data_IF_507202207930
#
_entry.id   IF_507202207930
#
_cell.length_a   1.000
_cell.length_b   1.000
_cell.length_c   1.000
_cell.angle_alpha   90.00
_cell.angle_beta   90.00
_cell.angle_gamma   90.00
#
_symmetry.space_group_name_H-M   'P 1'
#
loop_
_entity.id
_entity.type
_entity.pdbx_description
1 polymer ?
#
# COMPACT_ATOMS: atom_id res chain seq x y z
N UNK A 1 26.37 7.04 -8.44
CA UNK A 1 25.91 7.58 -7.07
C UNK A 1 24.65 6.60 -6.74
N UNK A 2 23.60 6.37 -7.43
CA UNK A 2 22.46 5.84 -7.15
C UNK A 2 22.74 4.13 -6.98
N UNK A 3 24.06 3.36 -7.22
CA UNK A 3 23.99 2.24 -7.33
C UNK A 3 24.85 2.13 -5.87
N UNK A 4 25.84 3.21 -5.51
CA UNK A 4 26.04 3.11 -3.98
C UNK A 4 25.34 3.04 -2.87
N UNK A 5 24.58 4.23 -3.02
CA UNK A 5 23.13 4.63 -2.02
C UNK A 5 22.49 3.03 -2.28
N UNK A 6 21.96 2.82 -3.03
CA UNK A 6 21.51 1.25 -3.15
C UNK A 6 21.86 -0.04 -2.82
N UNK A 7 23.32 0.09 -2.91
CA UNK A 7 24.07 -0.71 -1.64
C UNK A 7 24.31 -0.66 -0.58
N UNK A 8 24.39 0.05 0.03
CA UNK A 8 24.12 0.65 1.06
C UNK A 8 22.70 0.68 2.02
N UNK A 9 22.12 1.01 1.56
CA UNK A 9 20.37 0.74 2.36
C UNK A 9 19.97 -0.60 2.29
N UNK A 10 20.33 -1.53 0.95
CA UNK A 10 20.14 -2.81 0.97
C UNK A 10 21.19 -3.25 2.32
N UNK A 11 22.34 -3.39 2.49
CA UNK A 11 23.22 -3.80 3.45
C UNK A 11 22.80 -3.15 4.94
N UNK A 12 22.35 -2.00 5.21
CA UNK A 12 21.93 -1.17 6.77
C UNK A 12 20.62 -2.26 7.04
N UNK A 13 19.79 -2.79 5.87
CA UNK A 13 18.50 -2.49 6.09
C UNK A 13 18.21 -4.28 6.16
N UNK A 14 19.51 -5.25 5.92
CA UNK A 14 19.62 -6.73 5.57
C UNK A 14 19.20 -7.14 6.87
N UNK A 15 19.08 -6.56 7.98
CA UNK A 15 19.52 -7.39 9.44
C UNK A 15 17.80 -7.37 9.73
N UNK A 16 16.59 -6.46 9.11
CA UNK A 16 15.92 -6.45 9.79
C UNK A 16 14.38 -7.20 8.61
N UNK A 17 14.73 -6.77 7.31
CA UNK A 17 14.05 -7.16 6.10
C UNK A 17 14.53 -7.95 5.13
N UNK A 18 13.90 -8.69 3.94
CA UNK A 18 14.50 -9.42 3.00
C UNK A 18 14.37 -7.88 1.73
N UNK A 19 15.97 -8.44 1.39
CA UNK A 19 15.99 -6.93 0.48
C UNK A 19 16.23 -7.58 -1.07
N UNK A 20 15.40 -6.80 -2.11
CA UNK A 20 15.61 -6.99 -3.35
C UNK A 20 15.93 -5.69 -4.04
N UNK A 21 16.67 -5.73 -5.16
CA UNK A 21 17.25 -4.35 -5.52
C UNK A 21 16.94 -4.54 -7.02
N UNK A 22 16.40 -2.98 -7.39
CA UNK A 22 16.68 -2.70 -8.97
C UNK A 22 17.19 -2.00 -9.60
N UNK A 23 17.89 -1.85 -10.82
CA UNK A 23 18.67 -1.16 -11.11
C UNK A 23 17.77 0.44 -11.45
N UNK A 24 17.14 -0.18 -11.93
CA UNK A 24 16.51 1.24 -12.34
C UNK A 24 14.33 0.87 -12.40
N UNK A 25 13.52 2.27 -12.38
CA UNK A 25 11.91 1.59 -11.99
C UNK A 25 11.23 0.86 -13.20
N UNK A 26 12.00 0.41 -14.33
CA UNK A 26 11.22 -0.70 -15.03
C UNK A 26 11.61 -2.11 -14.53
N UNK A 27 12.71 -2.22 -14.00
CA UNK A 27 13.02 -3.69 -13.56
C UNK A 27 12.48 -3.48 -12.20
N UNK A 28 12.57 -2.85 -11.22
CA UNK A 28 11.32 -2.40 -9.85
C UNK A 28 9.75 -3.01 -10.33
N UNK A 29 9.42 -2.38 -11.25
CA UNK A 29 8.14 -2.59 -11.23
C UNK A 29 7.67 -4.19 -11.91
N UNK A 30 8.47 -4.83 -12.78
CA UNK A 30 8.70 -5.79 -12.72
C UNK A 30 8.66 -6.79 -11.85
N UNK A 31 9.78 -6.55 -11.07
CA UNK A 31 9.43 -7.40 -10.00
C UNK A 31 8.10 -7.22 -8.54
N UNK A 32 8.07 -5.84 -8.77
CA UNK A 32 6.58 -5.90 -7.48
C UNK A 32 5.44 -6.65 -8.43
N UNK A 33 5.48 -6.86 -10.00
CA UNK A 33 4.36 -7.29 -10.35
C UNK A 33 4.45 -9.35 -10.08
N UNK A 34 5.99 -9.57 -10.34
CA UNK A 34 6.07 -11.05 -10.14
C UNK A 34 6.64 -11.45 -8.57
N UNK A 35 7.10 -10.72 -7.69
CA UNK A 35 7.23 -10.98 -6.84
C UNK A 35 6.28 -10.53 -5.18
N UNK A 36 6.35 -10.97 -4.09
CA UNK A 36 5.25 -10.17 -3.51
C UNK A 36 5.91 -9.47 -2.34
N UNK A 37 5.97 -8.37 -2.62
CA UNK A 37 6.88 -7.30 -2.34
C UNK A 37 6.07 -6.34 -1.08
N UNK A 38 6.15 -6.49 0.27
CA UNK A 38 5.79 -5.17 0.93
C UNK A 38 5.84 -3.79 0.84
N UNK A 39 6.96 -3.32 0.48
CA UNK A 39 7.74 -2.20 0.65
C UNK A 39 8.05 -1.64 -0.46
N UNK A 40 8.31 -0.75 -1.04
CA UNK A 40 9.27 0.16 -2.18
C UNK A 40 10.09 1.25 -1.87
N UNK A 41 11.20 0.92 -2.01
CA UNK A 41 11.82 2.71 -1.54
C UNK A 41 12.80 3.07 -2.99
N UNK A 42 12.67 4.03 -3.74
CA UNK A 42 13.12 4.48 -5.11
C UNK A 42 13.64 5.64 -4.92
N UNK A 43 14.36 5.92 -5.58
CA UNK A 43 15.32 7.26 -5.92
C UNK A 43 13.84 7.81 -6.99
N UNK A 44 14.24 9.25 -7.00
CA UNK A 44 13.47 9.79 -7.95
C UNK A 44 14.07 9.81 -9.54
N UNK A 45 15.24 10.11 -8.86
CA UNK A 45 16.18 10.30 -10.41
C UNK A 45 16.65 9.21 -10.78
N UNK A 46 15.95 7.76 -11.67
CA UNK A 46 16.59 7.02 -12.15
C UNK A 46 16.42 6.70 -13.70
N UNK A 47 17.30 6.49 -14.26
CA UNK A 47 17.11 5.96 -16.00
C UNK A 47 16.41 5.52 -16.54
N UNK A 48 15.44 5.61 -17.40
CA UNK A 48 14.57 4.66 -17.88
C UNK A 48 13.39 4.86 -17.72
N UNK A 49 12.96 4.56 -16.41
CA UNK A 49 11.63 4.69 -15.20
C UNK A 49 11.74 5.44 -14.34
N UNK A 50 11.95 7.03 -14.02
CA UNK A 50 11.81 7.64 -12.75
C UNK A 50 11.24 7.21 -11.51
N UNK A 51 11.14 7.45 -9.99
CA UNK A 51 10.85 7.03 -9.01
C UNK A 51 9.34 7.43 -9.03
N UNK A 52 8.45 8.77 -9.68
CA UNK A 52 7.23 9.18 -9.62
C UNK A 52 6.65 8.61 -10.89
N UNK A 53 7.44 8.09 -11.56
CA UNK A 53 6.68 7.22 -12.64
C UNK A 53 6.29 5.58 -12.23
N UNK A 54 7.21 5.00 -11.40
CA UNK A 54 7.26 4.36 -11.21
C UNK A 54 6.06 3.95 -9.82
N UNK A 55 6.38 5.05 -9.44
CA UNK A 55 4.88 4.70 -8.33
C UNK A 55 3.37 5.08 -9.05
N UNK A 56 3.83 6.04 -9.75
CA UNK A 56 2.09 6.15 -10.19
C UNK A 56 1.89 4.88 -11.24
N UNK A 57 2.61 4.25 -11.70
CA UNK A 57 2.42 2.64 -12.40
C UNK A 57 1.99 1.69 -10.99
N UNK A 58 2.31 1.45 -9.71
CA UNK A 58 2.15 0.85 -8.94
C UNK A 58 0.79 1.47 -7.93
N UNK A 59 0.35 2.79 -7.88
CA UNK A 59 -0.36 3.01 -7.67
C UNK A 59 -1.98 3.15 -8.36
N UNK A 60 -1.54 3.19 -9.55
CA UNK A 60 -2.87 3.35 -10.58
C UNK A 60 -2.91 1.35 -10.77
N UNK A 61 -2.41 0.59 -10.34
CA UNK A 61 -2.58 -0.48 -10.28
C UNK A 61 -3.75 -1.51 -9.31
N UNK A 62 -4.27 -1.79 -9.62
CA UNK A 62 -5.52 -2.88 -8.92
C UNK A 62 -4.97 -3.61 -7.88
N UNK A 63 -3.98 -4.30 -8.50
CA UNK A 63 -3.05 -5.72 -7.94
C UNK A 63 -2.47 -4.86 -6.92
N UNK A 64 -1.48 -4.07 -7.16
CA UNK A 64 -0.16 -3.30 -6.61
C UNK A 64 -0.70 -2.07 -5.55
N UNK A 65 -1.82 -1.21 -6.16
CA UNK A 65 -2.28 -0.53 -5.18
C UNK A 65 -1.87 -0.08 -3.33
N UNK A 66 -1.88 -1.23 -3.04
CA UNK A 66 -1.69 -1.60 -1.62
C UNK A 66 -0.15 -1.76 -1.33
N UNK A 67 0.71 -1.54 -2.07
CA UNK A 67 1.98 -1.97 -1.80
C UNK A 67 2.58 -0.39 -1.45
N UNK A 68 3.35 0.21 -0.41
CA UNK A 68 3.64 1.36 -0.08
C UNK A 68 4.87 1.63 -0.85
N UNK A 69 5.22 3.01 -0.82
CA UNK A 69 6.52 3.52 -1.66
C UNK A 69 6.80 4.59 -0.97
N UNK A 70 8.04 4.66 -0.82
CA UNK A 70 9.05 5.74 -0.35
C UNK A 70 9.63 5.77 -1.19
N UNK A 71 9.62 7.86 -1.46
CA UNK A 71 10.42 8.50 -2.46
C UNK A 71 11.51 9.27 -1.97
N UNK A 72 12.64 8.93 -2.38
CA UNK A 72 13.71 9.94 -1.73
C UNK A 72 14.28 10.58 -2.65
N UNK A 73 14.42 11.72 -2.39
CA UNK A 73 14.72 13.03 -3.30
C UNK A 73 15.42 13.93 -3.17
N UNK A 74 16.52 13.98 -4.08
CA UNK A 74 17.25 15.55 -3.24
C UNK A 74 16.34 16.96 -3.58
N UNK A 75 16.69 17.87 -2.50
CA UNK A 75 16.35 18.52 -2.47
C UNK A 75 16.65 19.76 -3.49
N UNK A 76 15.27 19.65 -4.27
CA UNK A 76 15.07 20.60 -5.90
C UNK A 76 13.58 20.85 -5.81
N UNK A 77 13.59 22.70 -5.47
CA UNK A 77 12.60 22.98 -6.28
C UNK A 77 11.21 22.70 -5.86
N UNK A 78 10.00 23.75 -5.51
CA UNK A 78 8.98 23.73 -5.48
C UNK A 78 8.32 23.07 -5.97
N UNK A 79 8.52 22.64 -7.86
CA UNK A 79 7.97 22.21 -8.86
C UNK A 79 8.01 20.73 -8.42
N UNK A 80 9.54 20.09 -8.27
CA UNK A 80 9.26 18.28 -8.04
C UNK A 80 8.87 18.11 -6.84
N UNK A 81 8.60 19.20 -5.72
CA UNK A 81 7.75 18.59 -5.00
C UNK A 81 6.19 18.54 -5.25
N UNK A 82 5.81 19.12 -6.06
CA UNK A 82 4.64 19.42 -6.20
C UNK A 82 4.31 17.96 -6.83
N UNK A 83 5.15 17.82 -8.49
CA UNK A 83 4.76 16.01 -8.94
C UNK A 83 5.39 15.12 -8.22
N UNK A 84 5.87 15.36 -6.83
CA UNK A 84 6.66 14.04 -6.13
C UNK A 84 5.04 13.54 -5.17
N UNK A 85 4.31 14.76 -4.50
CA UNK A 85 2.70 14.71 -3.96
C UNK A 85 1.67 13.99 -4.75
N UNK A 86 1.61 13.95 -6.48
CA UNK A 86 0.98 14.12 -7.32
C UNK A 86 0.88 12.60 -7.44
N UNK A 87 2.08 11.97 -7.15
CA UNK A 87 2.60 10.67 -7.64
C UNK A 87 1.99 9.38 -6.90
N UNK A 88 1.23 10.00 -5.49
CA UNK A 88 0.62 8.91 -4.69
C UNK A 88 1.53 8.50 -3.66
N UNK A 89 2.74 8.84 -3.73
CA UNK A 89 3.95 8.08 -2.76
C UNK A 89 2.93 8.13 -1.01
N UNK A 90 3.26 7.27 -0.32
CA UNK A 90 3.45 6.85 1.12
C UNK A 90 4.31 7.23 1.79
N UNK A 91 5.42 7.60 1.57
CA UNK A 91 6.13 8.89 2.23
C UNK A 91 7.73 9.42 1.39
N UNK A 92 8.20 10.14 1.91
CA UNK A 92 9.21 11.17 0.94
C UNK A 92 10.01 11.49 2.23
N UNK A 93 11.37 10.76 1.76
CA UNK A 93 12.59 11.27 2.39
C UNK A 93 13.83 12.27 1.53
N UNK A 94 13.93 13.52 2.36
CA UNK A 94 15.10 14.66 1.56
C UNK A 94 15.95 14.13 1.74
N UNK A 95 17.27 13.37 0.98
CA UNK A 95 18.70 13.43 0.67
C UNK A 95 19.41 14.76 0.91
N UNK A 96 20.66 14.48 1.99
CA UNK A 96 21.28 13.49 3.02
C UNK A 96 19.89 13.16 4.16
N UNK A 97 19.81 12.07 4.40
CA UNK A 97 18.88 11.49 5.72
C UNK A 97 20.00 10.46 6.12
N UNK A 98 19.66 10.51 7.89
CA UNK A 98 20.13 9.46 8.53
C UNK A 98 19.13 8.34 8.29
N UNK A 99 19.95 7.05 8.37
CA UNK A 99 18.92 5.86 8.12
C UNK A 99 18.05 5.18 9.41
N UNK A 100 18.43 5.94 10.15
CA UNK A 100 17.49 5.98 11.82
C UNK A 100 15.85 6.40 10.67
N UNK A 101 15.95 7.59 10.43
CA UNK A 101 14.42 8.37 9.43
C UNK A 101 14.25 7.12 8.56
N UNK A 102 15.24 6.96 8.02
CA UNK A 102 14.17 5.56 6.91
C UNK A 102 13.52 4.53 7.86
N UNK A 103 14.12 3.87 8.49
CA UNK A 103 13.79 2.97 9.23
C UNK A 103 12.75 3.06 10.21
N UNK A 104 12.16 4.49 10.88
CA UNK A 104 11.15 4.99 11.21
C UNK A 104 9.85 5.25 10.13
N UNK A 105 10.23 6.03 9.28
CA UNK A 105 8.80 5.49 8.32
C UNK A 105 8.68 4.14 7.46
N UNK A 106 9.48 3.08 7.49
CA UNK A 106 9.29 2.17 7.48
C UNK A 106 8.41 1.31 8.13
N UNK A 107 8.71 1.51 9.54
CA UNK A 107 8.03 1.03 10.60
C UNK A 107 6.70 1.78 10.59
N UNK A 108 6.76 2.95 10.52
CA UNK A 108 5.35 3.40 10.51
C UNK A 108 4.18 3.29 9.54
N UNK A 109 4.78 2.79 8.21
CA UNK A 109 4.07 2.35 7.29
C UNK A 109 3.56 0.84 7.85
N UNK A 110 4.33 0.06 8.10
CA UNK A 110 3.90 -1.47 8.36
C UNK A 110 3.03 -1.45 9.86
N UNK A 111 3.07 -0.47 10.83
CA UNK A 111 1.81 -0.16 11.42
C UNK A 111 1.05 0.29 11.22
N UNK A 112 0.69 1.31 10.30
CA UNK A 112 -0.76 1.77 9.50
C UNK A 112 -1.29 0.79 9.15
N UNK A 113 -0.79 0.07 8.26
CA UNK A 113 -1.53 -1.03 7.53
C UNK A 113 -1.74 -1.99 8.13
N UNK A 114 -1.10 -2.45 8.89
CA UNK A 114 -1.45 -3.62 10.44
C UNK A 114 -2.95 -2.99 11.17
N UNK A 115 -2.72 -1.44 11.75
CA UNK A 115 -4.02 -1.17 12.27
C UNK A 115 -4.67 -0.83 11.25
N UNK A 116 -4.88 -1.03 9.53
CA UNK A 116 -6.01 -0.49 9.05
C UNK A 116 -6.71 -1.83 8.52
N UNK A 117 -5.64 -2.86 8.34
CA UNK A 117 -5.93 -4.13 8.63
C UNK A 117 -7.01 -4.91 9.90
N UNK A 118 -6.75 -4.98 10.87
CA UNK A 118 -7.21 -4.67 11.87
C UNK A 118 -8.45 -4.64 11.94
N UNK A 119 -8.54 -2.91 11.66
CA UNK A 119 -9.87 -2.66 11.62
C UNK A 119 -10.86 -2.44 10.57
N UNK A 120 -10.17 -3.52 9.12
CA UNK A 120 -11.06 -4.10 8.28
C UNK A 120 -11.67 -5.11 8.72
N UNK A 121 -11.28 -6.22 9.44
CA UNK A 121 -11.56 -7.18 9.92
C UNK A 121 -12.36 -7.35 11.35
N UNK A 122 -12.06 -6.22 12.01
CA UNK A 122 -12.93 -6.05 13.23
C UNK A 122 -14.26 -5.31 13.22
N UNK A 123 -14.16 -4.28 11.89
CA UNK A 123 -15.67 -3.62 11.10
C UNK A 123 -15.27 -3.60 9.96
N UNK A 124 -15.48 -4.70 9.53
CA UNK A 124 -15.78 -4.51 8.04
C UNK A 124 -16.61 -3.57 7.15
N UNK A 125 -17.76 -3.55 7.50
CA UNK A 125 -18.74 -2.40 6.85
C UNK A 125 -18.79 -0.92 7.71
N UNK A 126 -17.61 -0.34 8.49
CA UNK A 126 -17.89 1.16 8.78
C UNK A 126 -17.57 2.07 8.00
N UNK A 127 -17.12 1.84 6.67
CA UNK A 127 -17.21 2.52 5.55
C UNK A 127 -18.28 2.79 4.86
N UNK A 128 -19.30 2.10 4.63
CA UNK A 128 -20.92 2.26 4.43
C UNK A 128 -21.36 3.27 5.16
N UNK A 129 -20.81 3.51 6.42
CA UNK A 129 -21.40 4.85 6.76
C UNK A 129 -21.31 6.09 5.87
N UNK A 130 -20.30 6.12 5.06
CA UNK A 130 -20.49 7.22 4.42
C UNK A 130 -21.21 7.55 3.22
N UNK A 131 -21.74 6.55 2.92
CA UNK A 131 -22.75 5.79 1.51
C UNK A 131 -23.86 5.88 1.34
N UNK A 132 -24.28 5.13 2.62
CA UNK A 132 -25.75 5.00 3.37
C UNK A 132 -26.09 6.25 3.93
N UNK A 133 -26.97 7.12 3.35
CA UNK A 133 -27.72 7.99 4.09
C UNK A 133 -29.32 7.28 4.77
N UNK A 134 -29.49 6.13 5.18
CA UNK A 134 -30.73 5.71 5.57
C UNK A 134 -30.78 4.74 6.40
N UNK A 135 -31.03 4.63 7.67
CA UNK A 135 -31.23 3.76 8.57
C UNK A 135 -31.59 2.10 8.20
N UNK A 136 -32.61 2.34 7.21
CA UNK A 136 -32.94 1.03 6.67
C UNK A 136 -31.97 0.35 6.01
N UNK A 137 -31.15 0.66 5.34
CA UNK A 137 -29.85 0.70 4.30
C UNK A 137 -28.68 -0.29 5.50
N UNK A 138 -28.65 0.62 6.62
CA UNK A 138 -27.41 0.17 7.33
C UNK A 138 -28.02 -1.11 8.08
N UNK A 139 -29.47 -1.34 9.05
CA UNK A 139 -29.57 -2.74 9.54
C UNK A 139 -29.68 -3.78 8.38
N UNK A 140 -29.83 -3.36 7.13
CA UNK A 140 -29.81 -4.36 6.21
C UNK A 140 -28.35 -4.94 5.96
N UNK A 141 -27.42 -4.01 5.97
CA UNK A 141 -25.72 -4.32 5.67
C UNK A 141 -25.31 -4.73 6.88
N UNK A 142 -25.78 -4.64 8.35
CA UNK A 142 -25.77 -4.97 9.35
C UNK A 142 -25.82 -6.63 9.39
N UNK A 143 -27.25 -7.10 9.39
CA UNK A 143 -27.84 -8.33 8.65
C UNK A 143 -26.37 -9.25 7.74
N UNK A 144 -26.23 -8.49 6.50
CA UNK A 144 -25.29 -9.11 5.72
C UNK A 144 -23.83 -9.47 6.31
N UNK A 145 -23.81 -8.95 7.13
CA UNK A 145 -22.41 -8.78 7.83
C UNK A 145 -22.49 -9.87 8.53
N UNK A 146 -23.86 -9.89 9.39
CA UNK A 146 -23.84 -11.11 10.75
C UNK A 146 -23.23 -12.57 10.20
N UNK A 147 -24.40 -12.37 9.03
CA UNK A 147 -24.89 -13.71 8.00
C UNK A 147 -23.25 -14.10 7.82
N UNK A 148 -22.60 -13.44 7.01
CA UNK A 148 -21.00 -13.89 6.45
C UNK A 148 -20.30 -14.02 7.34
N UNK A 149 -20.31 -13.31 8.22
CA UNK A 149 -19.07 -13.74 9.64
C UNK A 149 -19.89 -14.85 10.28
N UNK A 150 -21.13 -15.32 10.24
CA UNK A 150 -21.53 -16.70 10.92
C UNK A 150 -21.14 -18.00 9.77
N UNK A 151 -21.19 -17.82 9.16
CA UNK A 151 -21.27 -18.78 7.97
C UNK A 151 -19.74 -18.68 7.25
N UNK A 152 -18.92 -18.29 7.43
CA UNK A 152 -17.30 -17.90 6.43
C UNK A 152 -16.69 -19.09 6.40
N UNK A 153 -16.96 -19.65 7.34
CA UNK A 153 -16.39 -21.19 7.30
C UNK A 153 -16.99 -22.09 6.81
N UNK A 154 -18.04 -21.97 6.09
CA UNK A 154 -18.85 -23.20 5.58
C UNK A 154 -18.89 -23.03 4.33
N UNK A 155 -18.61 -24.52 3.43
CA UNK A 155 -17.95 -25.00 2.11
C UNK A 155 -19.22 -24.20 1.36
N UNK A 156 -20.32 -24.57 1.50
CA UNK A 156 -21.86 -24.19 1.14
C UNK A 156 -22.09 -22.96 0.83
N UNK A 157 -21.75 -21.58 1.26
CA UNK A 157 -21.46 -20.26 1.83
C UNK A 157 -21.78 -19.78 0.28
N UNK A 158 -23.06 -19.33 -0.59
CA UNK A 158 -23.91 -18.65 -1.36
C UNK A 158 -24.25 -17.77 -1.53
N UNK A 159 -24.53 -17.32 -2.91
CA UNK A 159 -25.53 -15.86 -2.54
C UNK A 159 -26.75 -16.21 -2.64
N UNK A 160 -27.33 -17.40 -3.22
CA UNK A 160 -28.69 -18.04 -3.10
C UNK A 160 -28.96 -18.21 -1.90
N UNK A 161 -27.95 -18.76 -0.31
CA UNK A 161 -28.25 -19.14 0.96
C UNK A 161 -28.43 -17.82 1.71
N UNK A 162 -27.67 -16.21 0.82
CA UNK A 162 -27.72 -15.02 2.01
C UNK A 162 -29.28 -14.36 1.31
N UNK A 163 -29.61 -14.80 0.24
CA UNK A 163 -30.43 -14.20 -0.35
C UNK A 163 -31.92 -14.34 0.47
N UNK A 164 -32.15 -16.11 0.58
CA UNK A 164 -33.10 -16.23 1.47
C UNK A 164 -32.95 -16.30 2.63
N UNK A 165 -32.22 -15.64 3.87
CA UNK A 165 -32.29 -15.58 4.89
C UNK A 165 -32.32 -13.91 4.89
N UNK A 166 -32.21 -13.02 4.32
CA UNK A 166 -32.24 -11.82 4.27
C UNK A 166 -33.03 -11.24 4.14
N UNK A 167 -33.90 -11.83 3.33
CA UNK A 167 -35.37 -11.70 3.14
C UNK A 167 -35.26 -10.68 2.31
N UNK A 168 -35.32 -10.83 0.69
CA UNK A 168 -36.39 -9.91 -0.34
C UNK A 168 -37.93 -10.38 -0.55
#
# INVERSE_FOLDING_TARGET
DSSEMRNYLAKELSSEYNIITAANGADALEIVKNDKIDLVISDIMMPIMDGCELCNKIKNDTDLSHVPVILLTAAVGVETRIETLESGADGYIEKPFPIELLRSNISNLFRNKEISYKQFINKPLTHYNSVTSNKVDQEYMDKIHDFIMKHIAEPDLNIENLTMQIGT
#
